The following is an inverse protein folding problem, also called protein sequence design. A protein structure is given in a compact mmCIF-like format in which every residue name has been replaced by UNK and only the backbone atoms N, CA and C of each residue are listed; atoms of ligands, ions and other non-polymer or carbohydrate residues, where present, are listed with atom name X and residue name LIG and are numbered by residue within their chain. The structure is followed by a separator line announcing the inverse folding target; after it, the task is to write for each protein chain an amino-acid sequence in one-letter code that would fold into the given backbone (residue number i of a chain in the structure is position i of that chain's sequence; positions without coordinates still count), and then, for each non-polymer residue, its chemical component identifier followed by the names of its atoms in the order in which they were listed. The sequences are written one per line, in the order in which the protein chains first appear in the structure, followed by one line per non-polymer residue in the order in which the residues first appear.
data_IF_269465596517
#
_entry.id   IF_269465596517
#
_cell.length_a   1.000
_cell.length_b   1.000
_cell.length_c   1.000
_cell.angle_alpha   90.00
_cell.angle_beta   90.00
_cell.angle_gamma   90.00
#
_symmetry.space_group_name_H-M   'P 1'
#
loop_
_entity.id
_entity.type
_entity.pdbx_description
1 polymer ?
#
# COMPACT_ATOMS: atom_id res chain seq x y z
N UNK A 1 33.26 14.56 1.98
CA UNK A 1 32.47 13.75 0.86
C UNK A 1 32.20 12.53 1.54
N UNK A 2 30.90 12.34 2.33
CA UNK A 2 30.71 11.06 3.18
C UNK A 2 28.92 10.64 3.17
N UNK A 3 28.28 11.75 2.48
CA UNK A 3 26.72 11.37 3.05
C UNK A 3 25.88 10.50 1.50
N UNK A 4 26.87 10.50 0.92
CA UNK A 4 26.15 9.69 -0.46
C UNK A 4 26.65 8.30 -0.33
N UNK A 5 27.99 7.51 0.59
CA UNK A 5 28.32 6.62 0.86
C UNK A 5 27.45 5.80 2.42
N UNK A 6 26.74 6.76 3.17
CA UNK A 6 26.19 6.45 3.96
C UNK A 6 24.62 5.91 3.46
N UNK A 7 23.78 6.77 2.60
CA UNK A 7 22.57 6.48 2.02
C UNK A 7 23.03 5.32 1.27
N UNK A 8 23.93 4.83 0.44
CA UNK A 8 24.50 3.68 -0.32
C UNK A 8 24.31 2.61 0.56
N UNK A 9 25.26 1.99 1.66
CA UNK A 9 24.91 1.59 3.16
C UNK A 9 23.97 1.22 3.70
N UNK A 10 23.12 2.69 3.91
CA UNK A 10 21.83 2.31 4.20
C UNK A 10 20.86 1.29 2.85
N UNK A 11 20.92 1.63 2.03
CA UNK A 11 20.11 1.07 1.17
C UNK A 11 20.94 -0.44 0.60
N UNK A 12 21.79 -0.32 0.98
CA UNK A 12 22.43 -1.93 0.56
C UNK A 12 22.08 -3.20 1.45
N UNK A 13 21.52 -2.66 3.01
CA UNK A 13 21.58 -3.36 4.01
C UNK A 13 19.84 -3.81 3.79
N UNK A 14 19.24 -3.02 3.30
CA UNK A 14 17.66 -3.75 3.13
C UNK A 14 17.34 -3.24 1.65
N UNK A 15 18.11 -3.97 0.47
CA UNK A 15 17.49 -3.64 -1.19
C UNK A 15 16.05 -4.77 -1.45
N UNK A 16 15.09 -4.01 -1.56
CA UNK A 16 14.12 -5.21 -2.28
C UNK A 16 14.46 -4.81 -3.89
N UNK A 17 15.71 -5.82 -3.84
CA UNK A 17 15.75 -6.43 -5.59
C UNK A 17 14.48 -6.98 -5.72
N UNK A 18 13.92 -7.75 -6.97
CA UNK A 18 12.73 -8.15 -7.45
C UNK A 18 13.04 -8.52 -8.88
N UNK A 19 13.11 -9.73 -8.95
CA UNK A 19 13.31 -10.68 -10.35
C UNK A 19 11.61 -10.27 -11.02
N UNK A 20 12.68 -9.65 -12.40
CA UNK A 20 11.65 -9.02 -13.14
C UNK A 20 11.96 -8.99 -14.47
N UNK A 21 11.03 -9.51 -15.35
CA UNK A 21 11.64 -9.61 -16.84
C UNK A 21 11.67 -8.31 -17.55
N UNK A 22 10.54 -7.18 -17.76
CA UNK A 22 10.46 -5.82 -17.48
C UNK A 22 11.63 -5.18 -16.73
N UNK A 23 12.83 -4.35 -17.41
CA UNK A 23 13.85 -3.38 -16.83
C UNK A 23 13.13 -2.54 -15.85
N UNK A 24 12.39 -1.60 -16.04
CA UNK A 24 12.07 -0.37 -15.90
C UNK A 24 11.40 -0.60 -14.49
N UNK A 25 11.24 -1.97 -13.86
CA UNK A 25 10.85 -2.84 -12.96
C UNK A 25 12.28 -1.97 -11.49
N UNK A 26 13.61 -2.41 -12.11
CA UNK A 26 14.28 -2.07 -11.34
C UNK A 26 14.69 -0.66 -10.80
N UNK A 27 14.42 0.18 -11.89
CA UNK A 27 14.25 1.88 -11.60
C UNK A 27 13.18 1.50 -10.72
N UNK A 28 12.04 1.48 -10.67
CA UNK A 28 10.56 1.63 -9.44
C UNK A 28 11.00 1.05 -8.30
N UNK A 29 12.00 0.15 -8.13
CA UNK A 29 12.10 -0.69 -6.95
C UNK A 29 13.27 0.67 -6.15
N UNK A 30 14.59 0.67 -6.93
CA UNK A 30 15.12 1.73 -6.50
C UNK A 30 14.78 2.97 -6.20
N UNK A 31 14.00 3.62 -6.94
CA UNK A 31 13.39 5.11 -6.05
C UNK A 31 12.78 4.64 -4.96
N UNK A 32 12.25 4.04 -4.47
CA UNK A 32 11.40 3.17 -3.33
C UNK A 32 11.93 3.08 -2.54
N UNK A 33 13.31 2.54 -2.71
CA UNK A 33 14.21 2.01 -1.45
C UNK A 33 14.82 3.76 -1.30
N UNK A 34 15.17 4.25 -2.36
CA UNK A 34 15.65 5.64 -2.06
C UNK A 34 14.87 6.75 -1.07
N UNK A 35 13.36 6.53 -1.50
CA UNK A 35 12.32 7.54 -0.41
C UNK A 35 12.46 6.95 0.90
N UNK A 36 12.47 5.85 0.95
CA UNK A 36 12.64 5.43 2.51
C UNK A 36 13.66 5.63 3.02
N UNK A 37 15.01 5.67 2.55
CA UNK A 37 16.41 5.95 3.04
C UNK A 37 15.82 7.50 3.40
N UNK A 38 15.45 8.22 2.32
CA UNK A 38 15.53 9.92 2.62
C UNK A 38 14.67 9.56 3.91
N UNK A 39 12.95 9.42 3.68
CA UNK A 39 12.44 9.49 4.67
C UNK A 39 13.35 9.07 6.44
N UNK A 40 13.66 8.09 6.57
CA UNK A 40 14.99 7.84 7.21
C UNK A 40 16.15 8.70 7.92
N UNK A 41 16.50 8.94 7.01
CA UNK A 41 17.30 10.49 7.51
C UNK A 41 16.75 11.45 7.91
N UNK A 42 15.77 12.07 7.55
CA UNK A 42 14.68 13.10 7.89
C UNK A 42 14.56 12.44 9.41
N UNK A 43 13.72 11.37 9.60
CA UNK A 43 13.44 10.74 10.89
C UNK A 43 14.52 10.68 11.91
N UNK A 44 15.98 10.74 11.24
CA UNK A 44 16.79 10.34 12.35
C UNK A 44 17.25 12.17 12.99
N UNK A 45 16.92 12.92 11.75
CA UNK A 45 17.66 14.65 12.01
C UNK A 45 16.63 15.28 13.01
N UNK A 46 14.85 14.65 12.94
CA UNK A 46 14.00 15.06 14.06
C UNK A 46 13.66 14.56 14.72
N UNK A 47 14.02 13.45 15.48
CA UNK A 47 14.07 12.59 16.42
C UNK A 47 15.22 12.96 17.29
N UNK A 48 14.93 13.60 18.98
CA UNK A 48 16.23 14.14 19.48
C UNK A 48 16.32 13.03 20.19
N UNK A 49 15.36 11.89 20.59
CA UNK A 49 15.50 10.41 21.62
C UNK A 49 15.47 9.36 21.02
N UNK A 50 15.22 8.30 21.42
CA UNK A 50 15.65 6.60 21.24
C UNK A 50 15.41 6.74 19.61
N UNK A 51 15.91 6.60 18.43
CA UNK A 51 16.46 6.46 17.56
C UNK A 51 15.72 4.46 17.29
N UNK A 52 14.49 4.64 16.47
CA UNK A 52 14.59 3.11 16.00
C UNK A 52 15.64 2.50 15.06
N UNK A 53 15.93 1.95 15.27
CA UNK A 53 16.86 1.01 14.34
C UNK A 53 16.46 1.00 12.78
N UNK A 54 16.89 1.13 11.95
CA UNK A 54 16.55 0.84 10.41
C UNK A 54 15.26 -0.09 9.59
N UNK A 55 15.51 -1.42 10.47
CA UNK A 55 14.61 -2.60 10.63
C UNK A 55 13.27 -2.48 10.86
N UNK A 56 13.13 -1.92 11.97
CA UNK A 56 12.70 -1.70 13.16
C UNK A 56 11.23 -0.15 12.31
N UNK A 57 11.97 0.62 11.73
CA UNK A 57 11.11 1.89 10.85
C UNK A 57 10.97 1.44 9.74
N UNK A 58 11.44 0.48 8.74
CA UNK A 58 10.66 0.16 7.64
C UNK A 58 9.60 -0.72 7.87
N UNK A 59 9.67 -1.57 9.03
CA UNK A 59 8.74 -2.06 9.48
C UNK A 59 7.18 -1.28 9.79
N UNK A 60 7.75 -0.62 10.92
CA UNK A 60 6.51 1.05 11.40
C UNK A 60 6.07 1.51 9.95
N UNK A 61 6.96 2.16 9.01
CA UNK A 61 6.22 2.46 7.80
C UNK A 61 5.30 1.59 6.93
N UNK A 62 5.39 0.30 6.95
CA UNK A 62 5.13 -0.78 5.91
C UNK A 62 4.02 -0.67 6.90
N UNK A 63 3.43 -1.01 8.00
CA UNK A 63 2.51 -1.41 8.95
C UNK A 63 1.82 -0.22 8.96
N UNK A 64 1.81 0.95 8.83
CA UNK A 64 1.38 2.12 8.70
C UNK A 64 0.49 2.42 7.38
N UNK A 65 1.22 1.64 6.59
CA UNK A 65 1.00 1.77 4.68
C UNK A 65 -0.66 0.70 5.05
N UNK A 66 -0.53 -0.54 5.48
CA UNK A 66 -0.66 -1.59 5.35
C UNK A 66 -2.20 -1.10 6.28
N UNK A 67 -1.96 -0.34 7.12
CA UNK A 67 -3.31 -0.17 8.20
C UNK A 67 -3.87 1.20 7.93
N UNK A 68 -3.37 1.74 7.07
CA UNK A 68 -3.85 3.28 6.73
C UNK A 68 -4.96 2.50 5.50
N UNK A 69 -6.35 2.97 6.30
CA UNK A 69 -8.12 3.15 5.80
C UNK A 69 -8.01 3.74 4.40
N UNK A 70 -7.76 3.21 3.57
CA UNK A 70 -8.06 4.16 2.25
C UNK A 70 -9.58 4.66 2.15
N UNK A 71 -9.32 5.97 2.48
CA UNK A 71 -10.69 6.82 2.08
C UNK A 71 -11.24 6.69 0.33
N UNK A 72 -11.15 5.33 0.30
CA UNK A 72 -11.88 5.15 -1.09
C UNK A 72 -13.25 5.66 -1.40
N UNK A 73 -13.25 7.13 -2.23
CA UNK A 73 -14.78 7.63 -2.40
C UNK A 73 -15.50 5.92 -3.27
N UNK A 74 -16.65 5.88 -2.43
CA UNK A 74 -17.49 4.44 -2.13
C UNK A 74 -17.37 4.41 -4.32
N UNK A 75 -16.35 3.80 -4.86
CA UNK A 75 -16.47 3.65 -6.22
C UNK A 75 -17.37 2.78 -6.68
N UNK A 76 -18.17 3.14 -7.40
CA UNK A 76 -19.65 2.22 -7.84
C UNK A 76 -20.54 3.28 -8.60
N UNK A 77 -21.67 2.92 -8.94
CA UNK A 77 -22.67 3.47 -8.83
C UNK A 77 -23.44 3.22 -7.83
N UNK A 78 -24.52 4.61 -7.42
CA UNK A 78 -24.84 4.53 -6.05
C UNK A 78 -26.05 2.78 -6.47
N UNK A 79 -25.77 1.97 -5.16
CA UNK A 79 -26.82 0.49 -5.50
C UNK A 79 -28.35 0.89 -5.29
N UNK A 80 -28.72 1.17 -6.47
CA UNK A 80 -30.24 1.84 -6.62
C UNK A 80 -31.02 0.99 -4.86
N UNK A 81 -31.30 2.22 -4.15
CA UNK A 81 -32.44 1.79 -2.87
C UNK A 81 -32.91 0.93 -2.97
N UNK A 82 -32.54 -0.06 -1.56
CA UNK A 82 -34.15 -1.11 -1.22
C UNK A 82 -34.88 -0.54 -1.62
N UNK A 83 -35.88 -0.49 -2.63
CA UNK A 83 -37.47 -0.98 -2.74
C UNK A 83 -37.58 -2.15 -2.76
N UNK A 84 -38.51 -2.82 -1.72
CA UNK A 84 -38.57 -3.99 -1.43
C UNK A 84 -39.81 -4.49 -2.65
N UNK A 85 -39.16 -5.56 -3.62
CA UNK A 85 -39.84 -5.85 -4.49
C UNK A 85 -41.40 -6.14 -4.22
N UNK A 86 -42.50 -5.23 -5.12
CA UNK A 86 -43.42 -5.96 -4.53
C UNK A 86 -44.34 -6.49 -5.53
N UNK A 87 -43.59 -7.26 -6.81
CA UNK A 87 -44.39 -8.25 -7.49
C UNK A 87 -44.71 -9.79 -7.39
N UNK A 88 -46.17 -10.17 -6.42
CA UNK A 88 -46.45 -11.12 -6.43
C UNK A 88 -46.13 -12.00 -7.38
N UNK A 89 -45.52 -13.26 -7.43
CA UNK A 89 -45.32 -14.52 -8.02
C UNK A 89 -46.43 -15.14 -8.53
N UNK A 90 -46.76 -14.54 -10.01
CA UNK A 90 -48.06 -14.97 -10.73
C UNK A 90 -48.24 -16.19 -11.31
N UNK A 91 -47.64 -17.34 -10.95
CA UNK A 91 -47.38 -18.01 -11.69
C UNK A 91 -48.64 -18.91 -11.87
N UNK A 92 -49.36 -18.83 -12.94
CA UNK A 92 -50.79 -19.92 -13.29
C UNK A 92 -50.68 -21.21 -13.04
N UNK A 93 -51.28 -22.05 -12.57
CA UNK A 93 -51.52 -22.96 -12.19
C UNK A 93 -51.43 -24.29 -13.16
N UNK A 94 -51.06 -25.22 -12.99
CA UNK A 94 -50.41 -26.31 -14.49
C UNK A 94 -51.69 -26.66 -14.46
N UNK A 95 -52.60 -26.46 -15.66
CA UNK A 95 -53.90 -27.42 -16.34
C UNK A 95 -53.68 -28.94 -16.18
N UNK A 96 -54.26 -29.73 -15.42
CA UNK A 96 -54.66 -30.82 -15.57
C UNK A 96 -55.14 -31.45 -17.06
N UNK A 97 -55.27 -32.40 -17.27
CA UNK A 97 -55.55 -33.24 -18.24
C UNK A 97 -57.17 -32.96 -18.74
#
# INVERSE_FOLDING_TARGET
MGGVDKADMLKSRYEVDRKSKKWWHRIFFYFLDLCVVNAYIIYKSRSEGARLPLKQFRISVATGLIGAKNQTPKRGRPGCSKTPNKYKVTVLPKKAI
#
